data_IF_650970539739
#
_entry.id   IF_650970539739
#
_cell.length_a   1.000
_cell.length_b   1.000
_cell.length_c   1.000
_cell.angle_alpha   90.00
_cell.angle_beta   90.00
_cell.angle_gamma   90.00
#
_symmetry.space_group_name_H-M   'P 1'
#
loop_
_entity.id
_entity.type
_entity.pdbx_description
1 polymer ?
#
# COMPACT_ATOMS: atom_id res chain seq x y z
N UNK A 1 -27.38 15.57 -35.08
CA UNK A 1 -27.25 15.80 -33.69
C UNK A 1 -25.76 15.36 -33.05
N UNK A 2 -24.98 16.55 -32.91
CA UNK A 2 -24.02 15.89 -32.41
C UNK A 2 -23.78 17.37 -31.14
N UNK A 3 -22.95 17.33 -29.72
CA UNK A 3 -21.24 17.34 -29.75
C UNK A 3 -21.07 15.95 -28.84
N UNK A 4 -19.47 15.68 -29.06
CA UNK A 4 -18.59 14.94 -28.12
C UNK A 4 -17.67 16.63 -28.16
N UNK A 5 -17.18 17.09 -26.73
CA UNK A 5 -16.32 18.03 -26.29
C UNK A 5 -15.31 17.24 -26.09
N UNK A 6 -14.37 16.40 -26.39
CA UNK A 6 -13.21 16.40 -26.42
C UNK A 6 -12.16 17.21 -26.34
N UNK A 7 -12.26 17.69 -24.85
CA UNK A 7 -11.05 18.77 -24.32
C UNK A 7 -9.72 18.32 -23.98
N UNK A 8 -8.68 18.09 -25.37
CA UNK A 8 -7.25 17.95 -24.84
C UNK A 8 -6.84 19.13 -24.44
N UNK A 9 -6.60 19.26 -22.91
CA UNK A 9 -5.66 20.26 -22.37
C UNK A 9 -3.97 19.89 -21.28
N UNK A 10 -3.24 20.29 -22.18
CA UNK A 10 -1.93 20.40 -21.02
C UNK A 10 -2.18 21.24 -19.80
N UNK A 11 -1.82 20.11 -18.27
CA UNK A 11 -1.85 21.03 -17.61
C UNK A 11 -0.12 21.59 -17.25
N UNK A 12 -0.41 22.96 -17.00
CA UNK A 12 0.26 23.44 -16.28
C UNK A 12 0.96 22.89 -14.84
N UNK A 13 2.46 22.58 -14.64
CA UNK A 13 3.34 22.67 -13.31
C UNK A 13 2.84 23.40 -12.05
N UNK A 14 1.83 22.63 -11.06
CA UNK A 14 2.25 22.44 -9.79
C UNK A 14 2.36 21.14 -9.05
N UNK A 15 3.68 21.61 -8.95
CA UNK A 15 4.05 19.63 -7.99
C UNK A 15 3.68 19.93 -6.57
N UNK A 16 2.75 18.64 -6.78
CA UNK A 16 2.22 18.33 -5.55
C UNK A 16 3.42 16.71 -5.27
N UNK A 17 4.15 16.62 -4.92
CA UNK A 17 5.46 15.27 -4.99
C UNK A 17 5.04 14.26 -3.82
N UNK A 18 4.40 13.05 -4.70
CA UNK A 18 4.37 11.88 -4.27
C UNK A 18 5.54 10.89 -4.28
N UNK A 19 6.58 10.50 -3.76
CA UNK A 19 7.38 10.19 -3.81
C UNK A 19 6.90 8.33 -4.18
N UNK A 20 6.55 7.88 -5.32
CA UNK A 20 7.09 6.20 -5.74
C UNK A 20 8.17 6.35 -5.83
N UNK A 21 8.84 5.06 -5.35
CA UNK A 21 10.01 5.34 -4.61
C UNK A 21 10.49 3.98 -6.45
N UNK A 22 11.39 4.63 -6.87
CA UNK A 22 12.04 4.03 -7.85
C UNK A 22 13.68 4.78 -8.57
N UNK A 23 14.67 4.27 -7.22
CA UNK A 23 16.20 4.45 -7.39
C UNK A 23 16.47 3.59 -8.18
N UNK A 24 16.65 4.00 -9.69
CA UNK A 24 18.01 3.75 -10.59
C UNK A 24 18.84 4.41 -10.22
N UNK A 25 20.20 3.59 -9.70
CA UNK A 25 21.93 4.40 -9.48
C UNK A 25 21.76 4.35 -10.85
N UNK A 26 22.15 5.85 -11.50
CA UNK A 26 23.41 5.71 -12.53
C UNK A 26 24.29 6.11 -11.63
N UNK A 27 25.70 5.19 -12.11
CA UNK A 27 26.99 5.65 -11.54
C UNK A 27 27.32 6.37 -12.62
N UNK A 28 27.76 7.93 -12.19
CA UNK A 28 29.56 8.36 -13.17
C UNK A 28 29.92 9.60 -11.99
N UNK A 29 31.57 8.82 -11.98
CA UNK A 29 32.42 9.27 -11.12
C UNK A 29 32.91 10.75 -11.78
N UNK A 30 33.87 11.19 -10.74
CA UNK A 30 34.83 12.60 -10.77
C UNK A 30 34.75 13.57 -10.49
N UNK A 31 35.78 13.49 -9.24
CA UNK A 31 36.12 14.63 -7.94
C UNK A 31 36.27 15.58 -9.06
N UNK A 32 36.31 16.84 -8.45
CA UNK A 32 37.54 18.09 -8.30
C UNK A 32 37.42 18.92 -7.00
N UNK A 33 38.12 19.63 -6.53
CA UNK A 33 37.97 20.42 -5.38
C UNK A 33 38.26 21.69 -5.67
N UNK A 34 37.75 22.44 -4.91
CA UNK A 34 38.08 24.45 -4.73
C UNK A 34 38.00 24.58 -3.14
N UNK A 35 38.98 25.31 -2.89
CA UNK A 35 39.19 25.83 -1.26
C UNK A 35 38.76 26.98 -0.99
N UNK A 36 38.43 27.14 0.30
CA UNK A 36 38.91 28.45 0.70
C UNK A 36 38.31 29.61 1.02
N UNK A 37 37.36 30.34 1.75
CA UNK A 37 37.55 31.60 2.18
C UNK A 37 36.46 31.82 3.59
N UNK A 38 37.08 32.54 4.73
CA UNK A 38 37.23 33.09 5.66
C UNK A 38 35.90 33.70 6.11
N UNK A 39 35.83 33.75 7.89
CA UNK A 39 34.74 34.12 8.23
C UNK A 39 34.37 35.51 8.12
N UNK A 40 32.95 35.97 8.22
CA UNK A 40 32.28 37.51 8.83
C UNK A 40 31.37 37.07 9.95
N UNK A 41 32.16 37.27 11.75
CA UNK A 41 30.67 37.49 12.23
C UNK A 41 29.78 37.83 12.21
N UNK A 42 28.51 37.53 12.76
CA UNK A 42 27.32 37.76 12.68
C UNK A 42 26.60 37.70 14.04
N UNK A 43 26.41 38.37 14.88
CA UNK A 43 25.66 37.99 16.29
C UNK A 43 24.78 36.80 16.29
N UNK A 44 24.59 35.90 16.79
CA UNK A 44 23.83 35.17 16.91
C UNK A 44 22.51 35.75 18.06
N UNK A 45 21.45 36.05 17.00
CA UNK A 45 19.86 36.56 17.59
C UNK A 45 19.30 34.65 18.27
N UNK A 46 19.06 34.65 18.99
CA UNK A 46 18.44 33.33 20.07
C UNK A 46 17.03 33.55 19.11
N UNK A 47 17.41 32.60 18.34
CA UNK A 47 15.89 31.49 17.81
C UNK A 47 15.71 31.50 18.79
N UNK A 48 13.64 31.30 19.14
CA UNK A 48 12.97 30.96 19.92
C UNK A 48 13.30 29.05 19.32
N UNK A 49 13.56 28.27 20.62
CA UNK A 49 13.52 26.59 19.65
C UNK A 49 11.72 26.47 19.72
N UNK A 50 11.90 26.22 18.47
CA UNK A 50 10.39 25.57 18.12
C UNK A 50 10.63 24.06 19.39
N UNK A 51 8.99 24.47 20.07
CA UNK A 51 9.01 23.59 20.74
C UNK A 51 9.36 21.72 20.54
N UNK A 52 10.13 21.21 21.36
CA UNK A 52 10.40 19.67 21.53
C UNK A 52 9.02 18.92 21.21
N UNK A 53 7.63 19.21 20.87
CA UNK A 53 6.93 18.69 21.09
C UNK A 53 6.39 17.85 19.50
N UNK A 54 6.90 18.85 18.20
CA UNK A 54 6.32 18.47 17.16
C UNK A 54 7.59 18.10 16.35
N UNK A 55 8.38 16.54 16.82
CA UNK A 55 9.57 16.47 16.09
C UNK A 55 9.04 16.05 15.00
N UNK A 56 9.44 16.48 13.90
CA UNK A 56 9.09 15.93 12.21
C UNK A 56 9.40 14.06 12.77
N UNK A 57 8.39 13.44 13.04
CA UNK A 57 8.30 11.97 12.98
C UNK A 57 8.54 11.58 11.68
N UNK A 58 9.60 10.82 10.64
CA UNK A 58 9.81 10.11 10.21
C UNK A 58 10.01 8.89 10.34
N UNK A 59 9.22 7.89 10.55
CA UNK A 59 9.32 6.53 10.41
C UNK A 59 9.97 6.69 8.59
N UNK A 60 10.81 6.25 8.99
CA UNK A 60 11.66 5.47 7.20
C UNK A 60 11.60 3.89 8.03
N UNK A 61 10.57 3.27 6.77
CA UNK A 61 10.87 1.87 7.05
C UNK A 61 11.01 1.02 5.76
N UNK A 62 12.16 0.54 5.35
CA UNK A 62 12.18 -0.40 3.91
C UNK A 62 12.30 -1.25 4.14
N UNK A 63 11.80 -1.71 3.28
CA UNK A 63 12.19 -3.68 2.86
C UNK A 63 13.54 -3.64 1.78
N UNK A 64 14.34 -4.61 2.14
CA UNK A 64 15.77 -5.06 1.40
C UNK A 64 15.48 -6.11 0.72
N UNK A 65 16.13 -6.01 -0.53
CA UNK A 65 15.70 -7.69 -1.20
C UNK A 65 16.05 -9.17 -0.62
N UNK A 66 17.03 -8.77 0.35
CA UNK A 66 17.38 -10.26 1.40
C UNK A 66 15.66 -9.91 2.06
N UNK A 67 14.41 -9.60 2.14
CA UNK A 67 13.48 -9.65 2.45
C UNK A 67 13.74 -8.92 3.96
N UNK A 68 14.36 -8.54 4.63
CA UNK A 68 14.73 -7.93 5.71
C UNK A 68 13.50 -6.43 5.98
N UNK A 69 12.94 -6.35 6.76
CA UNK A 69 12.30 -4.93 7.62
C UNK A 69 13.15 -4.04 8.34
N UNK A 70 13.56 -3.13 7.74
CA UNK A 70 14.52 -2.02 8.50
C UNK A 70 14.15 -0.87 9.09
N UNK A 71 14.08 -0.22 10.12
CA UNK A 71 13.40 1.07 10.74
C UNK A 71 14.81 1.95 11.02
N UNK A 72 14.78 3.55 10.65
CA UNK A 72 15.73 4.36 10.66
C UNK A 72 15.11 5.08 11.98
N UNK A 73 15.44 5.28 12.43
CA UNK A 73 15.35 6.64 13.81
C UNK A 73 15.71 7.74 13.01
N UNK A 74 15.78 8.87 14.37
CA UNK A 74 15.86 10.38 13.86
C UNK A 74 16.97 10.47 13.51
N UNK A 75 18.11 9.78 14.21
CA UNK A 75 19.62 9.82 13.98
C UNK A 75 19.81 9.63 12.76
N UNK A 76 19.02 9.10 11.47
CA UNK A 76 19.28 8.22 10.56
C UNK A 76 19.86 6.77 11.04
N UNK A 77 19.54 6.23 11.97
CA UNK A 77 20.37 5.18 12.55
C UNK A 77 19.27 3.91 11.83
N UNK A 78 19.71 3.30 11.15
CA UNK A 78 19.20 2.00 10.62
C UNK A 78 18.81 0.26 11.95
N UNK A 79 18.14 0.46 12.12
CA UNK A 79 17.60 -0.60 12.50
C UNK A 79 16.88 -1.85 12.44
N UNK A 80 17.35 -2.92 12.37
CA UNK A 80 16.81 -4.58 11.81
C UNK A 80 15.23 -4.34 13.12
N UNK A 81 13.89 -4.81 11.99
CA UNK A 81 13.00 -5.18 12.71
C UNK A 81 12.47 -6.16 12.43
N UNK A 82 12.63 -7.26 11.58
CA UNK A 82 12.53 -8.46 11.04
C UNK A 82 13.22 -8.64 9.97
N UNK A 83 13.15 -10.23 9.82
CA UNK A 83 13.54 -11.00 8.51
C UNK A 83 12.77 -11.66 7.65
N UNK A 84 12.92 -12.04 6.40
CA UNK A 84 11.63 -12.67 6.25
C UNK A 84 10.49 -12.00 5.94
N UNK A 85 10.24 -11.01 5.75
CA UNK A 85 9.25 -10.07 5.85
C UNK A 85 9.07 -9.31 4.05
N UNK A 86 7.33 -8.98 4.25
CA UNK A 86 6.30 -8.65 2.94
C UNK A 86 5.67 -7.25 3.07
N UNK A 87 5.52 -7.24 2.28
CA UNK A 87 4.00 -6.10 2.25
C UNK A 87 4.13 -4.95 3.51
N UNK A 88 5.66 -4.40 3.85
CA UNK A 88 4.90 -3.33 5.02
C UNK A 88 4.09 -2.00 4.49
N UNK A 89 3.13 -1.79 5.60
CA UNK A 89 2.85 -0.37 4.90
C UNK A 89 2.71 -0.04 6.58
N UNK A 90 2.62 1.86 6.53
CA UNK A 90 2.58 2.66 7.54
C UNK A 90 1.20 3.12 8.45
N UNK A 91 0.49 3.13 9.09
CA UNK A 91 -0.65 3.47 9.93
C UNK A 91 -0.65 5.02 9.55
N UNK A 92 -2.20 5.02 9.12
CA UNK A 92 -2.21 6.77 9.19
C UNK A 92 -1.58 7.64 10.00
N UNK A 93 -1.69 7.42 10.88
CA UNK A 93 -1.06 7.95 12.20
C UNK A 93 0.19 8.62 12.35
N UNK A 94 1.07 7.19 11.26
CA UNK A 94 2.45 7.34 11.24
C UNK A 94 2.75 6.98 12.44
N UNK A 95 2.47 6.40 13.78
CA UNK A 95 2.62 5.20 14.94
C UNK A 95 3.53 3.85 14.38
N UNK A 96 2.60 3.22 13.68
CA UNK A 96 2.96 1.83 13.66
C UNK A 96 3.08 1.26 12.00
N UNK A 97 3.34 0.18 11.88
CA UNK A 97 3.71 -0.48 10.60
C UNK A 97 3.16 -2.05 10.61
N UNK A 98 2.77 -2.44 9.82
CA UNK A 98 1.63 -3.65 9.61
C UNK A 98 2.62 -4.38 8.41
N UNK A 99 3.12 -6.01 8.48
CA UNK A 99 4.20 -6.05 7.70
C UNK A 99 3.66 -7.68 7.90
N UNK A 100 3.91 -8.50 6.35
CA UNK A 100 3.76 -10.08 6.44
C UNK A 100 5.03 -10.53 6.83
N UNK A 101 5.22 -11.47 7.79
CA UNK A 101 6.21 -12.57 7.59
C UNK A 101 6.16 -13.72 7.77
N UNK A 102 6.77 -14.16 6.84
CA UNK A 102 6.97 -15.13 6.56
C UNK A 102 7.22 -16.41 7.36
N UNK A 103 7.27 -17.58 6.88
CA UNK A 103 7.99 -18.74 7.64
C UNK A 103 9.60 -18.79 7.80
N UNK A 104 9.74 -19.30 8.87
CA UNK A 104 11.13 -19.47 9.45
C UNK A 104 11.73 -20.72 7.89
N UNK A 105 12.74 -20.15 7.79
CA UNK A 105 13.07 -20.94 6.16
C UNK A 105 12.85 -21.11 5.11
N UNK A 106 11.85 -19.79 5.11
CA UNK A 106 11.48 -19.11 3.13
C UNK A 106 12.69 -18.48 2.89
N UNK A 107 12.65 -19.16 1.74
CA UNK A 107 13.80 -18.78 0.62
C UNK A 107 13.06 -17.91 -0.54
N UNK A 108 14.02 -16.83 -1.10
CA UNK A 108 13.48 -16.69 -2.36
C UNK A 108 12.95 -17.67 -2.89
N UNK A 109 11.41 -17.82 -4.08
CA UNK A 109 10.94 -18.45 -4.93
C UNK A 109 10.42 -19.58 -4.33
N UNK A 110 10.24 -19.56 -2.87
CA UNK A 110 9.34 -20.37 -2.75
C UNK A 110 8.23 -20.32 -2.38
N UNK A 111 7.14 -21.10 -2.27
CA UNK A 111 6.19 -20.98 -2.17
C UNK A 111 5.29 -20.77 -0.45
N UNK A 112 5.19 -19.61 -0.25
CA UNK A 112 5.06 -19.10 0.96
C UNK A 112 3.66 -19.57 1.48
N UNK A 113 3.99 -20.82 2.74
CA UNK A 113 2.86 -22.03 2.57
C UNK A 113 2.44 -20.98 4.12
N UNK A 114 2.75 -20.31 4.99
CA UNK A 114 2.13 -19.79 6.37
C UNK A 114 2.91 -18.51 6.43
N UNK A 115 2.28 -17.43 5.88
CA UNK A 115 2.51 -16.09 6.69
C UNK A 115 1.56 -15.71 7.53
N UNK A 116 2.13 -14.61 8.62
CA UNK A 116 1.52 -14.35 9.75
C UNK A 116 1.57 -12.79 9.34
N UNK A 117 0.94 -11.87 10.24
CA UNK A 117 0.82 -10.36 9.92
C UNK A 117 1.27 -10.09 11.57
N UNK A 118 2.13 -8.97 11.90
CA UNK A 118 2.89 -7.94 12.85
C UNK A 118 2.45 -6.73 12.82
N UNK A 119 2.11 -6.32 13.37
CA UNK A 119 2.42 -4.56 13.90
C UNK A 119 3.64 -4.26 14.72
N UNK A 120 4.23 -3.43 14.33
CA UNK A 120 5.34 -2.16 14.70
C UNK A 120 4.72 -1.57 15.39
N UNK A 121 5.25 -1.18 16.63
CA UNK A 121 4.94 -0.03 17.63
C UNK A 121 6.83 0.83 17.03
N UNK A 122 6.46 2.00 15.95
CA UNK A 122 7.39 2.61 15.67
C UNK A 122 8.20 3.24 16.62
N UNK A 123 7.43 3.97 17.68
CA UNK A 123 8.37 4.04 18.88
C UNK A 123 9.08 3.26 20.05
N UNK A 124 8.56 2.35 20.26
CA UNK A 124 9.20 1.23 21.10
C UNK A 124 9.94 0.06 20.21
N UNK A 125 9.86 0.38 18.65
CA UNK A 125 10.32 -0.79 18.01
C UNK A 125 9.98 -2.14 18.27
N UNK A 126 9.25 -2.25 18.92
CA UNK A 126 8.33 -3.92 19.16
C UNK A 126 7.10 -4.01 18.25
N UNK A 127 7.39 -5.06 17.86
CA UNK A 127 6.53 -5.87 16.85
C UNK A 127 4.98 -6.95 17.82
N UNK A 128 4.42 -6.67 17.84
CA UNK A 128 3.19 -7.90 17.88
C UNK A 128 2.70 -8.15 17.13
N UNK A 129 2.38 -9.93 17.36
CA UNK A 129 1.68 -10.94 16.26
C UNK A 129 0.13 -10.39 16.11
N UNK A 130 -0.48 -10.52 15.40
CA UNK A 130 -1.73 -9.71 14.99
C UNK A 130 -2.23 -11.02 14.46
N UNK A 131 -1.99 -11.82 13.96
CA UNK A 131 -2.68 -13.09 13.12
C UNK A 131 -1.60 -14.64 13.06
N UNK A 132 -2.51 -15.69 13.19
CA UNK A 132 -2.12 -16.93 13.43
C UNK A 132 -1.91 -17.58 12.22
N UNK A 133 -0.99 -17.28 10.88
CA UNK A 133 -0.27 -18.90 10.60
C UNK A 133 -1.52 -19.27 9.40
N UNK A 134 -1.81 -18.24 8.76
CA UNK A 134 -2.89 -18.78 7.36
C UNK A 134 -2.42 -18.20 6.10
N UNK A 135 -1.51 -18.53 5.59
CA UNK A 135 -1.38 -17.29 4.48
C UNK A 135 -1.69 -16.06 4.49
N UNK A 136 -1.78 -15.19 5.64
CA UNK A 136 -2.21 -13.98 5.56
C UNK A 136 -1.07 -13.49 4.74
N UNK A 137 -1.53 -12.05 3.91
CA UNK A 137 -0.32 -11.46 3.42
C UNK A 137 -1.47 -10.43 2.21
N UNK A 138 -0.80 -9.06 2.36
CA UNK A 138 -1.07 -7.69 1.77
C UNK A 138 -1.61 -7.35 2.82
N UNK A 139 -1.01 -6.75 3.77
CA UNK A 139 -1.95 -6.28 4.79
C UNK A 139 -2.14 -4.37 4.29
N UNK A 140 -3.23 -3.82 4.52
CA UNK A 140 -3.20 -2.39 4.52
C UNK A 140 -4.52 -1.96 5.80
N UNK A 141 -3.87 -1.02 6.46
CA UNK A 141 -4.61 -0.37 7.41
C UNK A 141 -5.56 0.49 7.01
N UNK A 142 -6.71 0.64 8.07
CA UNK A 142 -8.11 1.17 7.46
C UNK A 142 -7.61 2.25 7.79
N UNK A 143 -8.31 3.33 7.20
CA UNK A 143 -8.46 4.79 7.17
C UNK A 143 -8.23 5.70 8.62
N UNK A 144 -8.74 4.66 9.87
CA UNK A 144 -9.03 5.26 11.08
C UNK A 144 -7.76 4.62 11.77
N UNK A 145 -6.88 3.67 11.11
CA UNK A 145 -5.74 3.03 12.40
C UNK A 145 -6.26 2.21 13.02
N UNK A 146 -7.35 1.57 13.23
CA UNK A 146 -7.45 0.75 14.18
C UNK A 146 -7.86 -0.81 13.63
N UNK A 147 -7.88 -1.00 12.28
CA UNK A 147 -8.59 -2.29 12.03
C UNK A 147 -7.31 -2.52 10.66
N UNK A 148 -6.15 -3.89 10.32
CA UNK A 148 -6.25 -4.40 9.12
C UNK A 148 -6.71 -4.90 8.81
N UNK A 149 -6.82 -4.79 7.41
CA UNK A 149 -7.67 -5.97 6.26
C UNK A 149 -6.26 -6.40 5.54
N UNK A 150 -6.42 -7.82 5.12
CA UNK A 150 -5.85 -8.83 4.79
C UNK A 150 -6.61 -9.54 3.62
N UNK A 151 -5.34 -10.76 2.58
CA UNK A 151 -5.76 -11.25 2.10
C UNK A 151 -5.38 -12.50 2.82
N UNK A 152 -6.44 -13.80 2.42
CA UNK A 152 -6.12 -15.20 3.19
C UNK A 152 -6.57 -15.98 2.34
N UNK A 153 -6.27 -17.34 2.07
CA UNK A 153 -7.17 -18.52 1.55
C UNK A 153 -7.23 -19.89 2.48
N UNK A 154 -6.10 -19.78 3.08
CA UNK A 154 -6.11 -21.22 3.89
C UNK A 154 -7.16 -20.86 5.20
N UNK A 155 -7.86 -19.74 5.45
CA UNK A 155 -8.67 -19.33 6.76
C UNK A 155 -10.12 -20.03 6.07
N UNK A 156 -10.16 -19.60 5.08
CA UNK A 156 -11.98 -20.16 4.57
C UNK A 156 -12.05 -21.53 3.01
N UNK A 157 -10.31 -21.60 2.88
CA UNK A 157 -10.58 -22.29 1.67
C UNK A 157 -10.74 -21.69 0.28
N UNK A 158 -11.06 -20.55 0.36
CA UNK A 158 -11.02 -19.79 -0.79
C UNK A 158 -10.64 -18.09 -0.82
N UNK A 159 -9.65 -17.82 -1.50
CA UNK A 159 -9.11 -16.35 -1.70
C UNK A 159 -10.32 -15.54 -0.88
N UNK A 160 -10.33 -14.53 0.37
CA UNK A 160 -10.89 -13.86 0.97
C UNK A 160 -10.05 -12.62 1.52
N UNK A 161 -10.74 -11.58 1.66
CA UNK A 161 -10.17 -10.18 2.22
C UNK A 161 -10.59 -10.95 3.64
N UNK A 162 -10.38 -10.49 4.46
CA UNK A 162 -10.12 -10.55 6.18
C UNK A 162 -9.77 -9.34 7.00
N UNK A 163 -10.18 -8.69 8.05
CA UNK A 163 -10.44 -7.61 9.32
C UNK A 163 -9.74 -8.22 10.48
N UNK A 164 -8.71 -7.66 11.08
CA UNK A 164 -8.27 -7.77 12.02
C UNK A 164 -8.22 -6.80 12.92
N UNK A 165 -8.28 -6.49 14.34
CA UNK A 165 -8.14 -4.93 14.94
C UNK A 165 -6.55 -5.40 14.99
N UNK A 166 -5.35 -3.33 14.83
CA UNK A 166 -4.38 -3.91 15.38
C UNK A 166 -3.87 -4.71 16.11
N UNK A 167 -4.37 -5.48 17.71
CA UNK A 167 -4.26 -5.74 18.73
C UNK A 167 -4.92 -7.00 18.62
N UNK A 168 -4.89 -7.75 16.98
CA UNK A 168 -5.15 -9.34 16.91
C UNK A 168 -6.62 -9.32 17.46
N UNK A 169 -7.65 -9.37 18.02
CA UNK A 169 -8.75 -9.28 18.29
C UNK A 169 -9.40 -9.32 16.96
N UNK A 170 -10.82 -9.45 17.19
CA UNK A 170 -12.08 -9.34 16.13
C UNK A 170 -11.51 -9.64 14.84
N UNK A 171 -10.70 -11.02 14.63
CA UNK A 171 -10.71 -11.52 13.31
C UNK A 171 -11.88 -11.99 12.54
N UNK A 172 -12.07 -11.29 11.63
CA UNK A 172 -13.59 -11.63 10.61
C UNK A 172 -12.89 -11.75 9.53
N UNK A 173 -14.14 -12.42 8.33
CA UNK A 173 -14.12 -12.77 7.67
C UNK A 173 -14.54 -11.35 6.84
N UNK A 174 -14.47 -10.86 5.70
CA UNK A 174 -14.48 -9.95 5.08
C UNK A 174 -15.66 -9.98 3.75
N UNK A 175 -15.00 -10.86 2.91
CA UNK A 175 -15.54 -11.16 1.01
C UNK A 175 -15.67 -12.94 1.84
N UNK A 176 -16.52 -13.45 0.60
CA UNK A 176 -16.15 -14.56 0.13
C UNK A 176 -16.90 -15.61 1.38
N UNK A 177 -17.83 -14.99 2.47
CA UNK A 177 -18.46 -15.91 3.76
C UNK A 177 -19.15 -16.85 3.28
N UNK A 178 -18.83 -18.20 3.41
CA UNK A 178 -19.63 -19.38 3.22
C UNK A 178 -20.02 -19.50 1.34
N UNK A 179 -19.17 -18.43 0.64
CA UNK A 179 -19.55 -19.04 -0.89
C UNK A 179 -18.51 -19.82 -1.21
N UNK A 180 -17.97 -20.65 -2.47
CA UNK A 180 -16.73 -21.29 -3.04
C UNK A 180 -16.46 -20.13 -4.53
N UNK A 181 -15.48 -20.64 -5.37
CA UNK A 181 -14.80 -19.58 -6.15
C UNK A 181 -16.15 -19.35 -7.51
N UNK A 182 -17.01 -20.90 -7.29
CA UNK A 182 -18.01 -20.70 -8.30
C UNK A 182 -18.99 -19.99 -8.11
N UNK A 183 -19.71 -19.76 -7.03
CA UNK A 183 -20.73 -18.77 -6.92
C UNK A 183 -20.52 -17.33 -7.26
N UNK A 184 -21.89 -16.81 -7.85
CA UNK A 184 -22.36 -16.13 -8.10
C UNK A 184 -21.97 -14.33 -7.60
N UNK A 185 -21.88 -14.97 -6.50
CA UNK A 185 -21.41 -13.81 -5.02
C UNK A 185 -20.07 -14.24 -4.71
N UNK A 186 -19.40 -14.48 -5.48
CA UNK A 186 -17.93 -14.60 -5.15
C UNK A 186 -16.90 -13.24 -5.49
N UNK A 187 -16.46 -12.75 -4.89
CA UNK A 187 -16.11 -11.33 -5.00
C UNK A 187 -14.23 -11.34 -5.09
N UNK A 188 -13.58 -11.48 -6.65
CA UNK A 188 -12.48 -12.02 -6.40
C UNK A 188 -11.03 -11.38 -5.88
N UNK A 189 -10.05 -11.90 -5.08
CA UNK A 189 -9.35 -10.94 -4.22
C UNK A 189 -8.09 -9.93 -5.76
N UNK A 190 -7.43 -9.18 -4.91
CA UNK A 190 -6.64 -8.42 -5.48
C UNK A 190 -5.50 -9.57 -6.36
N UNK A 191 -4.83 -9.56 -7.13
CA UNK A 191 -3.96 -9.78 -7.65
C UNK A 191 -2.92 -9.92 -6.75
N UNK A 192 -2.01 -10.80 -6.29
CA UNK A 192 -1.13 -11.77 -5.81
C UNK A 192 -0.32 -10.48 -5.55
N UNK A 193 0.41 -9.53 -4.47
CA UNK A 193 1.32 -8.29 -4.55
C UNK A 193 0.85 -6.65 -5.06
N UNK A 194 -0.45 -6.94 -5.24
CA UNK A 194 -1.63 -5.85 -5.82
C UNK A 194 -1.56 -5.05 -4.39
N UNK A 195 -1.46 -3.61 -4.30
CA UNK A 195 -1.70 -2.47 -3.43
C UNK A 195 -3.07 -2.70 -3.26
N UNK A 196 -3.58 -2.54 -1.76
CA UNK A 196 -5.01 -1.85 -1.83
C UNK A 196 -4.79 -0.79 -1.59
N UNK A 197 -5.42 0.62 -2.72
CA UNK A 197 -5.77 1.71 -2.21
C UNK A 197 -6.76 2.42 -1.75
N UNK A 198 -7.08 2.28 -0.40
CA UNK A 198 -8.10 3.20 -0.25
C UNK A 198 -8.56 4.48 -0.97
N UNK A 199 -9.21 5.06 -1.31
CA UNK A 199 -9.52 6.43 -1.52
C UNK A 199 -9.62 7.24 0.02
N UNK A 200 -9.28 8.71 -0.82
CA UNK A 200 -8.59 9.56 0.43
C UNK A 200 -9.30 9.83 1.58
N UNK A 201 -10.80 9.72 1.59
CA UNK A 201 -11.84 10.14 1.89
C UNK A 201 -12.71 8.76 2.47
N UNK A 202 -12.51 7.64 1.64
CA UNK A 202 -13.86 6.61 1.22
C UNK A 202 -13.19 5.14 2.10
N UNK A 203 -14.15 4.63 2.53
CA UNK A 203 -13.91 3.02 2.69
C UNK A 203 -13.79 2.22 1.42
N UNK A 204 -13.30 2.97 0.62
CA UNK A 204 -13.26 1.95 -0.78
C UNK A 204 -11.90 1.76 -1.11
N UNK A 205 -11.78 0.58 -1.55
CA UNK A 205 -10.61 -0.14 -1.51
C UNK A 205 -11.07 -0.81 -3.79
N UNK A 206 -9.64 0.11 -4.63
CA UNK A 206 -9.81 -0.44 -6.10
C UNK A 206 -8.49 -1.14 -6.11
N UNK A 207 -9.19 -2.11 -7.20
CA UNK A 207 -7.71 -3.35 -7.63
C UNK A 207 -8.18 -3.73 -9.04
N UNK A 208 -6.92 -4.36 -9.49
CA UNK A 208 -6.76 -5.23 -10.45
C UNK A 208 -6.70 -6.62 -9.98
N UNK A 209 -7.70 -7.90 -10.68
CA UNK A 209 -7.74 -9.04 -10.44
C UNK A 209 -6.59 -9.84 -11.19
N UNK A 210 -6.22 -10.65 -10.90
CA UNK A 210 -5.10 -11.66 -11.48
C UNK A 210 -5.90 -11.89 -12.88
N UNK A 211 -5.67 -12.08 -14.04
CA UNK A 211 -6.42 -12.64 -15.35
C UNK A 211 -5.98 -13.74 -15.49
N UNK A 212 -7.36 -14.91 -15.39
CA UNK A 212 -6.90 -16.42 -15.54
C UNK A 212 -6.19 -17.02 -16.85
N UNK A 213 -6.54 -16.00 -17.61
CA UNK A 213 -6.31 -15.99 -19.08
C UNK A 213 -4.41 -15.16 -19.97
N UNK A 214 -4.10 -16.16 -20.42
CA UNK A 214 -2.89 -15.75 -20.56
C UNK A 214 -2.77 -13.73 -21.50
N UNK A 215 -2.45 -13.14 -21.61
CA UNK A 215 -2.40 -12.02 -22.27
C UNK A 215 -3.85 -11.30 -22.17
N UNK A 216 -4.53 -11.24 -21.73
CA UNK A 216 -6.13 -10.81 -21.05
C UNK A 216 -5.80 -9.73 -19.96
N UNK A 217 -6.49 -8.44 -19.78
CA UNK A 217 -5.84 -7.57 -19.07
C UNK A 217 -7.16 -8.43 -17.79
N UNK A 218 -6.55 -8.06 -16.39
CA UNK A 218 -7.15 -8.43 -15.74
C UNK A 218 -8.95 -7.55 -14.93
N UNK A 219 -9.83 -7.74 -14.48
CA UNK A 219 -10.44 -6.78 -13.89
C UNK A 219 -10.45 -5.78 -12.85
N UNK A 220 -10.66 -4.71 -13.15
CA UNK A 220 -10.56 -3.48 -12.11
C UNK A 220 -12.16 -3.63 -11.68
N UNK A 221 -11.90 -3.51 -10.13
CA UNK A 221 -12.86 -4.09 -9.32
C UNK A 221 -12.97 -2.77 -8.10
N UNK A 222 -13.97 -2.63 -7.41
CA UNK A 222 -14.28 -1.62 -6.46
C UNK A 222 -15.06 -2.56 -5.45
N UNK A 223 -14.51 -2.45 -3.95
CA UNK A 223 -15.22 -2.89 -2.94
C UNK A 223 -15.59 -1.66 -1.98
N UNK A 224 -16.53 -1.40 -1.74
CA UNK A 224 -17.04 -0.46 -0.57
C UNK A 224 -17.16 -0.81 0.64
N UNK A 225 -17.09 -0.13 1.94
CA UNK A 225 -17.48 -1.21 3.35
C UNK A 225 -18.35 0.18 3.72
N UNK A 226 -18.74 -0.55 5.06
CA UNK A 226 -19.82 -0.10 6.03
C UNK A 226 -18.67 1.06 6.89
N UNK A 227 -19.72 1.27 8.19
CA UNK A 227 -18.69 1.64 9.48
C UNK A 227 -17.95 0.58 9.76
N UNK A 228 -18.29 -0.55 10.01
CA UNK A 228 -17.95 -1.60 11.08
C UNK A 228 -16.70 -2.48 9.45
N UNK A 229 -16.69 -2.05 8.45
CA UNK A 229 -15.83 -2.58 7.74
C UNK A 229 -16.12 -3.47 6.62
N UNK A 230 -17.39 -3.73 6.88
CA UNK A 230 -18.14 -5.17 6.35
C UNK A 230 -18.48 -4.90 5.06
N UNK A 231 -18.58 -5.74 3.80
CA UNK A 231 -18.66 -5.20 2.23
C UNK A 231 -19.89 -4.36 2.45
N UNK A 232 -20.17 -3.04 2.38
CA UNK A 232 -21.23 -2.81 1.66
C UNK A 232 -21.60 -2.96 -0.04
N UNK A 233 -20.74 -2.70 -0.63
CA UNK A 233 -21.28 -3.15 -2.31
C UNK A 233 -19.45 -4.06 -2.80
N UNK A 234 -19.58 -4.39 -3.76
CA UNK A 234 -18.39 -5.21 -4.40
C UNK A 234 -18.96 -4.93 -6.27
N UNK A 235 -17.89 -4.54 -6.76
CA UNK A 235 -18.42 -4.39 -8.39
C UNK A 235 -17.14 -4.45 -9.52
N UNK A 236 -17.56 -4.62 -10.73
CA UNK A 236 -16.82 -4.85 -11.52
C UNK A 236 -16.91 -3.38 -12.33
N UNK A 237 -15.47 -2.92 -12.48
CA UNK A 237 -15.60 -1.13 -13.81
C UNK A 237 -15.20 -2.24 -15.04
N UNK A 238 -14.85 -3.11 -15.14
CA UNK A 238 -14.82 -4.28 -16.22
C UNK A 238 -12.83 -4.41 -16.84
N UNK A 239 -12.76 -4.53 -17.40
CA UNK A 239 -11.26 -5.10 -17.76
C UNK A 239 -10.25 -4.51 -18.22
N UNK A 240 -9.45 -4.38 -17.14
CA UNK A 240 -8.55 -3.33 -17.30
C UNK A 240 -7.24 -3.88 -16.33
N UNK A 241 -6.26 -2.55 -16.09
CA UNK A 241 -4.84 -2.58 -15.29
C UNK A 241 -4.69 -0.99 -14.71
N UNK A 242 -4.27 -1.43 -13.56
CA UNK A 242 -3.64 0.11 -12.94
C UNK A 242 -4.40 1.29 -12.73
N UNK A 243 -5.08 0.72 -11.66
CA UNK A 243 -6.13 2.12 -11.24
C UNK A 243 -5.58 2.92 -10.56
N UNK A 244 -5.81 4.11 -10.58
CA UNK A 244 -5.36 5.15 -9.79
C UNK A 244 -6.38 5.98 -8.97
N UNK A 245 -6.74 6.85 -8.36
CA UNK A 245 -7.59 8.01 -7.57
C UNK A 245 -7.07 8.90 -8.44
N UNK A 246 -7.94 9.62 -9.12
CA UNK A 246 -8.13 11.17 -8.92
C UNK A 246 -8.29 12.06 -7.61
N UNK A 247 -7.26 13.17 -7.62
CA UNK A 247 -8.07 14.01 -6.64
C UNK A 247 -9.33 14.48 -6.76
N UNK A 248 -10.16 13.87 -7.82
CA UNK A 248 -11.84 14.41 -8.62
C UNK A 248 -12.31 13.43 -7.24
N UNK A 249 -11.80 12.57 -7.28
CA UNK A 249 -12.38 11.45 -6.65
C UNK A 249 -12.74 10.18 -7.58
N UNK A 250 -12.39 10.29 -8.40
CA UNK A 250 -12.22 9.18 -10.07
C UNK A 250 -11.63 8.57 -10.18
N UNK A 251 -11.55 7.38 -10.71
CA UNK A 251 -10.75 6.40 -11.09
C UNK A 251 -10.57 5.85 -12.35
N UNK A 252 -9.08 6.27 -12.44
CA UNK A 252 -8.51 6.19 -14.17
C UNK A 252 -7.86 4.98 -14.13
N UNK A 253 -8.61 4.27 -15.23
CA UNK A 253 -7.53 2.87 -15.17
C UNK A 253 -7.03 2.68 -16.85
N UNK A 254 -6.22 1.57 -17.53
CA UNK A 254 -5.45 1.76 -18.89
C UNK A 254 -6.41 0.20 -18.80
N UNK A 255 -6.63 -0.02 -20.34
CA UNK A 255 -7.02 -1.19 -20.54
C UNK A 255 -6.90 -1.60 -22.10
N UNK A 256 -6.85 -2.70 -22.67
CA UNK A 256 -6.62 -2.79 -23.98
C UNK A 256 -7.53 -2.94 -24.80
N UNK A 257 -7.68 -2.56 -26.31
CA UNK A 257 -9.10 -2.18 -27.01
C UNK A 257 -8.03 -2.29 -28.36
N UNK A 258 -8.31 -3.58 -28.98
CA UNK A 258 -7.86 -4.03 -30.35
C UNK A 258 -6.41 -3.56 -30.58
N UNK A 259 -5.61 -3.90 -29.32
CA UNK A 259 -4.02 -4.09 -29.35
C UNK A 259 -3.60 -2.10 -29.20
N UNK A 260 -4.54 -1.61 -28.63
CA UNK A 260 -3.72 -0.37 -28.30
C UNK A 260 -4.12 -0.03 -26.99
N UNK A 261 -3.83 0.67 -25.94
CA UNK A 261 -3.48 0.74 -24.56
C UNK A 261 -4.57 2.06 -24.74
N UNK A 262 -5.96 2.33 -24.28
CA UNK A 262 -6.93 3.57 -23.95
C UNK A 262 -6.59 3.79 -22.00
N UNK A 263 -6.96 4.74 -22.13
CA UNK A 263 -7.03 5.66 -20.10
C UNK A 263 -9.02 5.49 -20.13
N UNK A 264 -9.11 5.04 -19.56
CA UNK A 264 -10.80 5.06 -18.71
C UNK A 264 -10.66 5.28 -17.32
N UNK A 265 -11.62 6.86 -17.79
CA UNK A 265 -12.04 7.56 -16.21
C UNK A 265 -13.41 7.07 -15.74
N UNK A 266 -13.48 6.70 -14.51
CA UNK A 266 -15.03 6.22 -13.91
C UNK A 266 -15.50 6.84 -12.78
N UNK A 267 -16.31 7.53 -12.55
CA UNK A 267 -16.40 7.91 -11.03
C UNK A 267 -17.44 7.01 -10.15
N UNK A 268 -16.56 6.55 -8.90
CA UNK A 268 -16.82 5.06 -8.40
C UNK A 268 -17.94 5.83 -7.39
N UNK A 269 -19.21 5.27 -6.57
CA UNK A 269 -20.14 5.66 -6.07
C UNK A 269 -19.98 5.37 -4.72
#
# INVERSE_FOLDING_TARGET
MHPTDVRCRSPRRNLAMWMASSLLLAACGGAEAYADAESAGVAAQSLVEPSSESADRRIIVYQTTSLQLMRMDNQGTSHLVAQRTGAPEVSPDGDRVVYAKLPDGYREGDVVQRSELYVLNANSGKSDRVTEGFDDSAPVWTPDGRTVLFQSMQRSGVPSLWRVKANGKDLKQVTNVGTTQFSSAYIPTPALGGTLEWDADRRIIVYTTTSLRQGEDGEVRVISFDKDYDVASAYSLGTGFGPVWTERGTVVYSRNEGGRVVSVEVRVK
#
